data_IF_823690135633
#
_entry.id   IF_823690135633
#
_cell.length_a   1.000
_cell.length_b   1.000
_cell.length_c   1.000
_cell.angle_alpha   90.00
_cell.angle_beta   90.00
_cell.angle_gamma   90.00
#
_symmetry.space_group_name_H-M   'P 1'
#
loop_
_entity.id
_entity.type
_entity.pdbx_description
1 polymer ?
#
# COMPACT_ATOMS: atom_id res chain seq x y z
N UNK A 1 19.44 -86.30 -5.21
CA UNK A 1 19.82 -85.73 -6.89
C UNK A 1 19.43 -85.24 -7.31
N UNK A 2 19.66 -83.87 -7.81
CA UNK A 2 18.36 -82.84 -8.93
C UNK A 2 17.38 -82.24 -8.30
N UNK A 3 18.23 -80.94 -7.38
CA UNK A 3 17.62 -79.69 -8.11
C UNK A 3 16.71 -78.91 -9.48
N UNK A 4 15.80 -78.00 -8.68
CA UNK A 4 15.50 -77.00 -9.69
C UNK A 4 14.43 -76.62 -9.41
N UNK A 5 14.16 -75.28 -9.99
CA UNK A 5 12.98 -74.18 -10.35
C UNK A 5 11.78 -74.27 -9.86
N UNK A 6 11.56 -73.21 -9.22
CA UNK A 6 10.39 -72.56 -9.72
C UNK A 6 8.75 -71.78 -9.24
N UNK A 7 8.33 -70.76 -8.71
CA UNK A 7 7.55 -69.68 -9.02
C UNK A 7 6.20 -70.52 -8.27
N UNK A 8 5.72 -69.75 -7.63
CA UNK A 8 4.45 -68.59 -7.38
C UNK A 8 3.35 -69.09 -6.29
N UNK A 9 2.94 -67.66 -6.07
CA UNK A 9 1.85 -67.44 -4.75
C UNK A 9 0.87 -68.34 -3.86
N UNK A 10 0.82 -66.76 -3.04
CA UNK A 10 -0.53 -66.51 -2.44
C UNK A 10 -0.28 -65.89 -1.49
N UNK A 11 -0.84 -64.60 -1.25
CA UNK A 11 -1.07 -63.70 -0.34
C UNK A 11 -1.60 -64.13 1.62
N UNK A 12 -2.19 -63.69 2.65
CA UNK A 12 -2.04 -62.38 2.63
C UNK A 12 -1.70 -61.09 4.23
N UNK A 13 -1.36 -59.69 3.89
CA UNK A 13 -1.77 -59.14 4.57
C UNK A 13 -2.36 -59.45 6.16
N UNK A 14 -2.19 -58.63 7.09
CA UNK A 14 -2.11 -57.14 7.28
C UNK A 14 -1.23 -56.58 8.38
N UNK A 15 -0.90 -55.09 8.04
CA UNK A 15 -0.75 -53.98 9.18
C UNK A 15 -0.32 -52.60 8.95
N UNK A 16 -1.41 -51.78 9.52
CA UNK A 16 -1.32 -50.68 8.44
C UNK A 16 -0.85 -49.47 9.63
N UNK A 17 -0.24 -48.51 8.96
CA UNK A 17 -0.92 -47.29 9.15
C UNK A 17 0.43 -46.01 9.79
N UNK A 18 0.94 -45.38 9.19
CA UNK A 18 1.76 -44.11 9.83
C UNK A 18 1.71 -43.20 8.27
N UNK A 19 0.59 -42.28 7.46
CA UNK A 19 1.11 -41.92 7.16
C UNK A 19 1.50 -40.73 6.83
N UNK A 20 2.58 -40.17 7.15
CA UNK A 20 3.79 -38.77 6.45
C UNK A 20 2.97 -37.96 5.95
N UNK A 21 2.20 -36.99 6.38
CA UNK A 21 1.65 -36.00 5.50
C UNK A 21 2.23 -35.17 4.55
N UNK A 22 2.61 -35.75 3.30
CA UNK A 22 3.18 -34.48 2.37
C UNK A 22 2.72 -33.33 2.58
N UNK A 23 3.41 -32.34 2.37
CA UNK A 23 3.19 -31.22 2.13
C UNK A 23 2.31 -30.58 1.02
N UNK A 24 1.13 -29.84 1.76
CA UNK A 24 0.71 -29.09 0.60
C UNK A 24 1.44 -28.73 -0.62
N UNK A 25 0.62 -28.63 -1.94
CA UNK A 25 1.27 -27.71 -3.00
C UNK A 25 1.38 -26.33 -2.84
N UNK A 26 2.61 -25.61 -2.35
CA UNK A 26 2.59 -23.85 -2.07
C UNK A 26 1.77 -23.23 -3.75
N UNK A 27 0.74 -22.97 -3.57
CA UNK A 27 0.24 -22.23 -4.52
C UNK A 27 1.13 -21.86 -6.11
N UNK A 28 0.68 -22.43 -7.21
CA UNK A 28 0.80 -22.17 -8.29
C UNK A 28 0.85 -21.06 -8.66
N UNK A 29 0.08 -20.13 -8.20
CA UNK A 29 0.11 -18.79 -8.73
C UNK A 29 1.30 -17.67 -8.51
N UNK A 30 2.39 -18.19 -7.85
CA UNK A 30 3.43 -17.15 -7.12
C UNK A 30 4.35 -17.41 -8.44
N UNK A 31 4.71 -18.66 -9.00
CA UNK A 31 5.45 -18.97 -10.20
C UNK A 31 5.21 -18.26 -11.67
N UNK A 32 3.94 -18.56 -11.56
CA UNK A 32 3.19 -17.33 -13.28
C UNK A 32 3.74 -16.52 -13.47
N UNK A 33 4.04 -15.49 -12.11
CA UNK A 33 3.96 -13.92 -12.36
C UNK A 33 5.35 -13.85 -12.51
N UNK A 34 6.44 -14.31 -12.98
CA UNK A 34 7.54 -14.26 -14.14
C UNK A 34 7.27 -14.82 -15.61
N UNK A 35 6.58 -15.34 -15.84
CA UNK A 35 6.59 -15.78 -17.66
C UNK A 35 6.74 -14.20 -18.40
N UNK A 36 7.75 -14.45 -19.46
CA UNK A 36 8.27 -13.30 -20.55
C UNK A 36 6.96 -12.99 -21.18
N UNK A 37 6.82 -11.85 -21.81
CA UNK A 37 5.86 -11.68 -22.49
C UNK A 37 4.83 -11.58 -22.59
N UNK A 38 4.02 -11.60 -21.04
CA UNK A 38 2.73 -11.38 -20.44
C UNK A 38 2.88 -9.59 -19.85
N UNK A 39 1.51 -8.83 -20.36
CA UNK A 39 1.47 -7.63 -19.46
C UNK A 39 0.65 -8.00 -18.45
N UNK A 40 1.27 -7.29 -16.93
CA UNK A 40 0.77 -7.70 -15.74
C UNK A 40 0.54 -6.08 -15.66
N UNK A 41 -0.35 -6.36 -14.16
CA UNK A 41 -0.83 -4.69 -13.31
C UNK A 41 -0.42 -4.91 -12.13
N UNK A 42 0.25 -3.81 -11.93
CA UNK A 42 0.29 -3.39 -10.52
C UNK A 42 -0.78 -2.43 -9.56
N UNK A 43 -1.38 -2.79 -9.07
CA UNK A 43 -2.54 -2.45 -8.55
C UNK A 43 -1.73 -1.37 -7.22
N UNK A 44 -2.76 -0.69 -6.82
CA UNK A 44 -2.26 0.53 -5.61
C UNK A 44 -1.95 0.15 -4.67
N UNK A 45 -1.90 -1.25 -3.96
CA UNK A 45 -1.37 -2.40 -3.20
C UNK A 45 -0.15 -2.69 -3.40
N UNK A 46 0.42 -2.21 -4.18
CA UNK A 46 1.41 -3.27 -4.70
C UNK A 46 1.22 -4.63 -5.16
N UNK A 47 0.16 -5.19 -5.32
CA UNK A 47 0.23 -6.78 -5.86
C UNK A 47 -0.06 -6.62 -7.41
N UNK A 48 0.68 -7.82 -7.70
CA UNK A 48 0.96 -7.65 -9.03
C UNK A 48 -0.35 -8.66 -9.85
N UNK A 49 -1.30 -8.46 -10.84
CA UNK A 49 -1.96 -8.90 -11.24
C UNK A 49 -2.14 -9.25 -12.97
N UNK A 50 -2.52 -10.97 -13.04
CA UNK A 50 -2.21 -10.81 -15.01
C UNK A 50 -3.32 -9.44 -15.13
N UNK A 51 -3.00 -9.13 -16.59
CA UNK A 51 -3.47 -7.82 -17.10
C UNK A 51 -5.15 -8.42 -17.61
N UNK A 52 -6.24 -7.79 -17.56
CA UNK A 52 -7.37 -8.43 -18.13
C UNK A 52 -7.94 -7.41 -18.83
N UNK A 53 -8.16 -7.23 -19.90
CA UNK A 53 -8.77 -6.46 -20.89
C UNK A 53 -10.51 -6.38 -20.75
N UNK A 54 -11.22 -7.08 -19.82
CA UNK A 54 -12.80 -7.13 -19.86
C UNK A 54 -12.90 -6.01 -18.59
N UNK A 55 -11.89 -6.07 -17.40
CA UNK A 55 -11.92 -4.78 -16.77
C UNK A 55 -12.14 -3.34 -17.17
N UNK A 56 -11.59 -2.78 -18.05
CA UNK A 56 -11.25 -1.73 -18.85
C UNK A 56 -13.04 -1.62 -19.42
N UNK A 57 -13.72 -2.57 -20.54
CA UNK A 57 -14.84 -2.49 -20.71
C UNK A 57 -15.64 -2.07 -19.66
N UNK A 58 -15.66 -2.96 -18.84
CA UNK A 58 -16.86 -3.13 -17.63
C UNK A 58 -16.62 -1.23 -16.80
N UNK A 59 -15.38 -1.38 -16.75
CA UNK A 59 -15.33 0.33 -16.20
C UNK A 59 -15.84 1.64 -17.18
N UNK A 60 -15.47 1.56 -17.76
CA UNK A 60 -16.27 2.40 -19.04
C UNK A 60 -17.47 1.78 -19.59
N UNK A 61 -17.77 1.11 -18.98
CA UNK A 61 -19.64 1.07 -19.69
C UNK A 61 -20.35 1.37 -17.83
N UNK A 62 -19.45 1.32 -16.96
CA UNK A 62 -20.34 2.14 -15.82
C UNK A 62 -19.98 3.49 -15.80
N UNK A 63 -19.23 3.95 -16.94
CA UNK A 63 -19.15 5.74 -16.61
C UNK A 63 -20.49 6.16 -17.56
N UNK A 64 -20.37 5.37 -18.62
CA UNK A 64 -21.76 5.31 -19.83
C UNK A 64 -23.10 5.48 -18.74
N UNK A 65 -23.30 4.35 -18.27
CA UNK A 65 -24.59 4.02 -17.62
C UNK A 65 -25.04 5.42 -16.40
N UNK A 66 -23.66 5.37 -15.95
CA UNK A 66 -24.06 7.05 -14.85
C UNK A 66 -24.46 8.15 -16.01
N UNK A 67 -24.10 8.15 -17.27
CA UNK A 67 -24.61 9.50 -17.56
C UNK A 67 -25.55 9.27 -18.60
N UNK A 68 -25.90 8.25 -19.57
CA UNK A 68 -26.90 7.40 -20.46
C UNK A 68 -28.18 7.00 -19.35
N UNK A 69 -27.32 6.40 -18.20
CA UNK A 69 -28.97 5.78 -17.22
C UNK A 69 -28.66 4.18 -17.30
N UNK A 70 -29.53 3.55 -16.84
CA UNK A 70 -29.68 1.83 -17.13
C UNK A 70 -30.53 1.51 -18.71
N UNK A 71 -30.80 2.11 -19.61
CA UNK A 71 -31.26 1.82 -20.48
C UNK A 71 -30.14 2.01 -21.42
N UNK A 72 -29.20 2.66 -21.77
CA UNK A 72 -27.83 2.52 -21.92
C UNK A 72 -27.43 1.10 -22.18
N UNK A 73 -27.36 0.33 -21.39
CA UNK A 73 -26.89 -0.81 -20.93
C UNK A 73 -27.40 -1.95 -22.03
N UNK A 74 -28.63 -1.46 -22.51
CA UNK A 74 -28.99 -2.68 -24.20
C UNK A 74 -28.76 -2.04 -25.44
N UNK A 75 -28.23 -0.86 -25.07
CA UNK A 75 -27.92 0.09 -26.66
C UNK A 75 -26.46 -0.29 -27.22
N UNK A 76 -26.70 -1.10 -28.49
CA UNK A 76 -25.87 -1.25 -29.37
C UNK A 76 -25.28 -0.43 -29.95
N UNK A 77 -25.03 0.84 -29.69
CA UNK A 77 -24.02 1.68 -29.88
C UNK A 77 -22.73 2.07 -28.48
N UNK A 78 -23.53 2.27 -27.48
CA UNK A 78 -22.53 2.07 -26.77
C UNK A 78 -21.27 0.82 -27.16
N UNK A 79 -21.96 -0.47 -26.44
CA UNK A 79 -21.36 -2.08 -26.65
C UNK A 79 -20.15 -1.59 -28.01
N UNK A 80 -20.45 -1.29 -29.21
CA UNK A 80 -19.85 -0.25 -29.67
C UNK A 80 -18.51 0.33 -29.62
N UNK A 81 -18.84 1.24 -28.70
CA UNK A 81 -18.11 2.82 -28.52
C UNK A 81 -16.93 2.14 -27.19
N UNK A 82 -17.87 1.12 -26.35
CA UNK A 82 -16.72 0.48 -25.31
C UNK A 82 -16.06 0.24 -26.24
N UNK A 83 -16.18 -0.72 -26.91
CA UNK A 83 -15.42 -1.67 -27.16
C UNK A 83 -14.42 -1.38 -28.31
N UNK A 84 -14.46 -0.25 -29.22
CA UNK A 84 -13.43 0.60 -29.81
C UNK A 84 -12.47 1.40 -28.87
N UNK A 85 -13.12 2.26 -27.79
CA UNK A 85 -12.36 2.99 -26.58
C UNK A 85 -11.55 1.85 -26.14
N UNK A 86 -12.01 0.42 -26.21
CA UNK A 86 -11.08 -0.57 -24.48
C UNK A 86 -10.18 -1.20 -25.92
N UNK A 87 -9.95 -1.11 -27.29
CA UNK A 87 -9.22 -1.55 -28.06
C UNK A 87 -8.13 -0.60 -28.32
N UNK A 88 -8.57 0.63 -28.31
CA UNK A 88 -7.47 2.06 -27.79
C UNK A 88 -6.60 1.71 -27.11
N UNK A 89 -7.20 1.94 -26.04
CA UNK A 89 -6.42 1.47 -25.07
C UNK A 89 -5.26 0.59 -24.49
N UNK A 90 -5.69 -0.66 -25.38
CA UNK A 90 -5.10 -1.89 -25.46
C UNK A 90 -4.09 -1.22 -26.10
N UNK A 91 -4.06 -1.06 -27.42
CA UNK A 91 -3.45 -1.20 -28.31
C UNK A 91 -2.15 -0.21 -28.08
N UNK A 92 -2.37 0.95 -27.55
CA UNK A 92 -1.63 2.18 -26.77
C UNK A 92 -0.53 0.95 -25.77
N UNK A 93 -0.87 0.19 -24.80
CA UNK A 93 -0.10 -0.73 -24.02
C UNK A 93 0.93 -1.88 -24.82
N UNK A 94 -0.05 -2.17 -25.99
CA UNK A 94 1.10 -3.43 -26.74
C UNK A 94 2.10 -2.50 -27.17
N UNK A 95 1.34 -1.33 -27.89
CA UNK A 95 2.85 -0.78 -28.71
C UNK A 95 4.07 -0.46 -27.83
N UNK A 96 3.59 -0.02 -26.88
CA UNK A 96 4.47 0.66 -25.91
C UNK A 96 5.08 -0.59 -25.58
N UNK A 97 4.69 -1.50 -25.09
CA UNK A 97 5.71 -3.19 -24.78
C UNK A 97 5.18 -4.20 -25.39
N UNK A 98 6.09 -4.20 -26.31
CA UNK A 98 6.10 -5.49 -27.35
C UNK A 98 6.47 -6.83 -26.87
N UNK A 99 7.25 -6.63 -25.58
CA UNK A 99 7.88 -7.78 -25.21
C UNK A 99 7.13 -8.28 -23.80
N UNK A 100 5.94 -7.59 -23.22
CA UNK A 100 5.73 -7.56 -21.99
C UNK A 100 6.02 -6.48 -21.05
N UNK A 101 5.76 -6.69 -19.84
CA UNK A 101 6.21 -5.51 -18.83
C UNK A 101 4.77 -5.45 -17.69
N UNK A 102 5.20 -4.43 -16.40
CA UNK A 102 4.54 -4.51 -15.62
C UNK A 102 3.94 -2.88 -16.04
N UNK A 103 2.45 -2.91 -15.68
CA UNK A 103 2.11 -0.77 -15.73
C UNK A 103 1.25 -1.04 -14.49
N UNK A 104 1.32 0.52 -13.66
CA UNK A 104 0.46 0.58 -12.52
C UNK A 104 -0.73 0.91 -13.26
N UNK A 105 -1.72 0.42 -12.41
CA UNK A 105 -3.08 0.66 -12.16
C UNK A 105 -3.25 1.98 -12.78
N UNK A 106 -3.22 3.17 -12.66
CA UNK A 106 -2.85 4.78 -12.12
C UNK A 106 -3.00 4.89 -13.92
N UNK A 107 -2.25 4.43 -14.70
CA UNK A 107 -1.91 4.19 -16.21
C UNK A 107 -2.94 4.08 -17.27
N UNK A 108 -3.26 3.14 -16.30
CA UNK A 108 -4.43 2.33 -17.45
C UNK A 108 -5.51 3.34 -17.11
N UNK A 109 -5.82 4.07 -16.02
CA UNK A 109 -6.89 4.96 -15.55
C UNK A 109 -6.58 6.32 -16.62
N UNK A 110 -5.62 6.29 -16.62
CA UNK A 110 -5.37 7.82 -17.39
C UNK A 110 -5.14 7.95 -19.11
N UNK A 111 -4.79 6.49 -19.53
CA UNK A 111 -5.32 6.31 -20.72
C UNK A 111 -6.64 6.25 -20.91
N UNK A 112 -7.51 5.75 -20.47
CA UNK A 112 -9.01 5.41 -20.13
C UNK A 112 -9.19 6.75 -20.80
N UNK A 113 -9.04 7.74 -19.67
CA UNK A 113 -9.38 9.22 -19.39
C UNK A 113 -9.14 9.79 -21.13
N UNK A 114 -7.58 9.75 -21.14
CA UNK A 114 -7.29 10.16 -22.32
C UNK A 114 -7.71 9.93 -23.76
N UNK A 115 -8.42 8.60 -23.90
CA UNK A 115 -9.10 7.69 -25.06
C UNK A 115 -10.50 8.23 -24.82
N UNK A 116 -11.52 8.57 -23.49
CA UNK A 116 -12.42 9.52 -23.29
C UNK A 116 -12.43 10.94 -24.16
N UNK A 117 -11.54 11.76 -23.39
CA UNK A 117 -11.36 12.97 -24.29
C UNK A 117 -11.16 13.17 -25.69
N UNK A 118 -10.14 12.02 -26.03
CA UNK A 118 -9.83 12.28 -27.80
C UNK A 118 -11.39 11.98 -28.78
N UNK A 119 -12.12 11.13 -27.64
CA UNK A 119 -13.54 10.76 -28.78
C UNK A 119 -14.17 12.03 -28.52
N UNK A 120 -13.83 12.56 -27.58
CA UNK A 120 -15.02 14.20 -27.66
C UNK A 120 -15.91 13.69 -26.46
N UNK A 121 -15.83 12.46 -26.17
CA UNK A 121 -17.15 12.09 -24.52
C UNK A 121 -16.61 12.85 -23.22
N UNK A 122 -16.66 14.02 -23.48
CA UNK A 122 -16.37 14.97 -22.05
C UNK A 122 -17.35 14.68 -21.14
N UNK A 123 -18.62 14.62 -21.32
CA UNK A 123 -19.24 14.09 -20.27
C UNK A 123 -19.19 12.74 -19.50
N UNK A 124 -18.99 11.92 -20.50
CA UNK A 124 -18.51 10.75 -19.72
C UNK A 124 -16.79 10.74 -19.19
N UNK A 125 -15.73 11.07 -19.96
CA UNK A 125 -14.47 11.32 -19.25
C UNK A 125 -14.53 11.82 -17.78
N UNK A 126 -15.62 12.87 -17.58
CA UNK A 126 -15.81 13.46 -16.17
C UNK A 126 -16.64 12.53 -15.50
N UNK A 127 -17.39 11.79 -15.44
CA UNK A 127 -18.17 11.22 -14.71
C UNK A 127 -17.37 9.64 -14.62
N UNK A 128 -16.49 9.76 -15.12
CA UNK A 128 -15.21 8.28 -15.32
C UNK A 128 -14.61 8.88 -13.82
N UNK A 129 -14.09 10.06 -14.22
CA UNK A 129 -13.03 10.51 -13.33
C UNK A 129 -14.03 10.68 -11.60
N UNK A 130 -15.24 10.97 -11.17
CA UNK A 130 -15.83 10.84 -10.74
C UNK A 130 -16.05 9.58 -9.92
N UNK A 131 -16.42 8.85 -10.84
CA UNK A 131 -16.31 7.23 -10.56
C UNK A 131 -15.31 7.04 -9.39
N UNK A 132 -14.03 6.86 -10.14
CA UNK A 132 -13.15 6.54 -9.44
C UNK A 132 -12.46 6.92 -8.56
N UNK A 133 -12.80 8.00 -8.32
CA UNK A 133 -12.79 8.58 -6.71
C UNK A 133 -13.53 8.79 -5.75
N UNK A 134 -14.98 8.07 -6.47
CA UNK A 134 -15.87 7.74 -5.69
C UNK A 134 -15.11 6.23 -5.11
N UNK A 135 -14.91 5.32 -5.84
CA UNK A 135 -14.24 4.40 -5.51
C UNK A 135 -13.01 3.99 -5.07
N UNK A 136 -12.45 5.10 -5.02
CA UNK A 136 -10.83 5.46 -4.09
C UNK A 136 -11.94 5.70 -2.47
N UNK A 137 -12.57 6.61 -2.51
CA UNK A 137 -13.57 6.54 -1.25
C UNK A 137 -14.11 5.62 -0.59
N UNK A 138 -14.80 4.82 -1.49
CA UNK A 138 -15.38 4.19 -0.82
C UNK A 138 -14.72 2.36 -0.31
N UNK A 139 -13.23 2.37 -1.17
CA UNK A 139 -11.97 1.50 -0.58
C UNK A 139 -11.48 1.91 0.92
N UNK A 140 -11.17 3.74 0.50
CA UNK A 140 -10.88 4.72 2.17
C UNK A 140 -11.78 3.87 3.33
N UNK A 141 -13.22 4.19 2.97
CA UNK A 141 -14.28 3.91 3.79
C UNK A 141 -14.47 1.98 4.01
N UNK A 142 -14.11 1.40 3.10
CA UNK A 142 -14.23 0.03 3.90
C UNK A 142 -12.46 -0.05 4.42
N UNK A 143 -11.52 0.03 4.39
CA UNK A 143 -10.08 0.25 4.68
C UNK A 143 -10.80 1.21 6.10
N UNK A 144 -12.00 1.35 6.64
CA UNK A 144 -12.48 1.74 7.40
C UNK A 144 -13.76 1.32 8.14
N UNK A 145 -13.84 0.28 8.87
CA UNK A 145 -13.79 -0.12 10.06
C UNK A 145 -12.77 -1.24 10.12
N UNK A 146 -11.55 -1.26 9.97
CA UNK A 146 -11.14 -2.10 10.65
C UNK A 146 -9.58 -1.42 11.30
N UNK A 147 -9.39 -0.03 11.51
CA UNK A 147 -8.48 1.46 11.50
C UNK A 147 -8.79 1.81 12.73
N UNK A 148 -9.27 0.67 13.54
CA UNK A 148 -9.04 1.30 15.37
C UNK A 148 -8.07 0.15 15.86
N UNK A 149 -7.33 -0.92 15.11
CA UNK A 149 -6.51 -1.13 15.43
C UNK A 149 -4.68 -1.42 14.73
N UNK A 150 -5.10 -0.80 12.65
CA UNK A 150 -4.34 -1.47 12.06
C UNK A 150 -3.22 -0.12 11.85
N UNK A 151 -3.50 1.07 12.36
CA UNK A 151 -2.58 1.97 12.23
C UNK A 151 -0.97 1.50 13.72
N UNK A 152 -1.30 0.69 14.39
CA UNK A 152 -0.76 0.26 14.99
C UNK A 152 0.83 -0.60 14.54
N UNK A 153 0.45 -1.24 13.52
CA UNK A 153 1.12 -2.20 13.01
C UNK A 153 2.35 -2.18 12.74
N UNK A 154 2.72 -0.92 11.83
CA UNK A 154 4.28 -0.85 11.31
C UNK A 154 5.48 -0.05 12.30
N UNK A 155 4.09 0.42 13.79
CA UNK A 155 5.43 0.60 15.19
C UNK A 155 5.04 0.11 16.04
N UNK A 156 4.63 -1.43 15.71
CA UNK A 156 4.95 -2.16 17.07
C UNK A 156 6.13 -2.84 17.29
N UNK A 157 7.58 -2.33 16.82
CA UNK A 157 8.50 -3.55 16.92
C UNK A 157 9.86 -2.56 16.68
N UNK A 158 9.71 -1.00 16.65
CA UNK A 158 10.63 -0.34 16.25
C UNK A 158 11.16 0.12 18.03
N UNK A 159 12.81 -0.13 18.10
CA UNK A 159 13.34 -0.37 19.36
C UNK A 159 14.40 0.82 19.36
N UNK A 160 14.51 1.65 20.51
CA UNK A 160 15.17 3.03 20.39
C UNK A 160 16.74 2.58 20.74
N UNK A 161 17.57 2.98 20.24
CA UNK A 161 19.14 3.11 21.48
C UNK A 161 19.16 3.61 22.03
N UNK A 162 19.53 3.70 23.24
CA UNK A 162 19.78 5.05 24.24
C UNK A 162 21.30 5.12 24.36
N UNK A 163 21.96 6.12 24.88
CA UNK A 163 23.11 6.42 24.78
C UNK A 163 24.22 5.65 26.09
N UNK A 164 23.40 4.87 26.67
CA UNK A 164 23.95 3.38 27.67
C UNK A 164 24.23 2.30 26.91
N UNK A 165 23.69 2.34 25.26
CA UNK A 165 23.85 1.09 24.41
C UNK A 165 22.78 0.08 25.16
N UNK A 166 21.85 0.60 25.64
CA UNK A 166 20.54 -0.10 25.98
C UNK A 166 19.37 -0.20 24.97
N UNK A 167 18.48 -0.91 24.32
CA UNK A 167 18.08 -0.92 23.55
C UNK A 167 16.30 -1.12 24.75
N UNK A 168 15.28 -0.06 24.05
CA UNK A 168 14.20 -0.08 24.80
C UNK A 168 13.06 0.34 23.52
N UNK A 169 11.98 -0.75 23.49
CA UNK A 169 10.49 -0.12 22.81
C UNK A 169 10.43 1.58 22.49
N UNK A 170 10.42 1.57 21.52
CA UNK A 170 9.56 2.78 21.32
C UNK A 170 8.39 3.54 22.35
N UNK A 171 8.49 4.91 22.89
CA UNK A 171 7.60 5.33 23.70
C UNK A 171 6.49 6.26 23.34
N UNK A 172 5.66 5.59 22.79
CA UNK A 172 4.68 6.29 21.59
C UNK A 172 3.54 7.25 22.58
N UNK A 173 4.00 7.41 24.07
CA UNK A 173 2.76 7.44 24.99
C UNK A 173 3.41 8.92 25.14
N UNK A 174 4.94 9.08 25.28
CA UNK A 174 5.95 10.29 26.00
C UNK A 174 6.23 11.06 24.29
N UNK A 175 5.64 10.31 23.34
CA UNK A 175 6.14 11.12 21.98
C UNK A 175 4.76 11.62 21.71
N UNK A 176 3.65 10.86 22.02
CA UNK A 176 2.38 12.03 21.76
C UNK A 176 2.58 13.23 23.17
N UNK A 177 2.88 12.85 24.37
CA UNK A 177 2.92 13.98 24.90
C UNK A 177 3.80 15.30 24.60
N UNK A 178 5.10 14.83 24.05
CA UNK A 178 6.31 16.20 23.65
C UNK A 178 5.67 16.66 22.79
N UNK A 179 4.98 15.93 21.69
CA UNK A 179 4.42 17.33 20.65
C UNK A 179 3.28 17.63 20.68
N UNK A 180 2.34 16.98 21.40
CA UNK A 180 1.20 17.78 22.22
C UNK A 180 1.71 18.82 22.73
N UNK A 181 2.12 18.97 23.82
CA UNK A 181 3.31 20.11 24.49
C UNK A 181 3.65 21.08 23.53
N UNK A 182 4.70 20.70 23.00
CA UNK A 182 5.22 21.56 21.49
C UNK A 182 3.97 22.14 20.50
N UNK A 183 2.77 21.44 20.63
CA UNK A 183 1.89 22.43 19.92
C UNK A 183 1.21 22.98 20.54
N UNK A 184 1.18 22.89 22.07
CA UNK A 184 -0.33 23.67 22.91
C UNK A 184 0.16 25.27 22.81
N UNK A 185 -1.36 25.70 22.75
CA UNK A 185 -1.78 26.67 22.33
C UNK A 185 -1.34 27.52 20.59
N UNK A 186 -0.46 26.58 20.02
CA UNK A 186 -0.46 27.43 18.62
C UNK A 186 -1.64 27.19 17.71
N UNK A 187 -1.86 28.42 17.41
CA UNK A 187 -3.34 28.21 16.08
C UNK A 187 -2.95 27.49 14.78
N UNK A 188 -3.60 26.89 14.22
CA UNK A 188 -3.71 25.84 13.19
C UNK A 188 -2.65 24.92 12.83
N UNK A 189 -1.76 24.83 13.96
CA UNK A 189 -0.47 23.28 14.41
C UNK A 189 -1.16 21.74 14.55
N UNK A 190 -1.05 20.54 14.31
CA UNK A 190 -1.85 19.55 14.49
C UNK A 190 -0.57 18.79 14.69
N UNK A 191 -0.95 18.52 16.19
CA UNK A 191 0.41 17.12 16.41
C UNK A 191 0.46 16.01 16.06
N UNK A 192 -0.49 15.68 15.24
CA UNK A 192 -0.68 14.46 14.96
C UNK A 192 -0.20 14.34 13.48
N UNK A 193 -0.23 15.45 12.53
CA UNK A 193 0.72 15.60 11.47
C UNK A 193 2.35 15.45 11.48
N UNK A 194 2.64 16.38 12.50
CA UNK A 194 4.33 15.71 12.95
C UNK A 194 4.25 13.99 13.49
N UNK A 195 3.32 13.79 14.13
CA UNK A 195 3.47 12.52 14.69
C UNK A 195 3.72 11.35 13.42
N UNK A 196 2.59 11.40 12.76
CA UNK A 196 2.28 10.52 11.58
C UNK A 196 3.84 10.11 10.52
N UNK A 197 4.12 11.55 9.93
CA UNK A 197 5.32 12.12 9.45
C UNK A 197 6.43 11.45 9.84
N UNK A 198 7.25 12.08 11.11
CA UNK A 198 7.82 11.41 12.08
C UNK A 198 7.77 9.60 12.03
N UNK A 199 7.10 9.03 12.52
CA UNK A 199 6.83 7.38 12.34
C UNK A 199 7.37 7.07 10.97
N UNK A 200 6.79 7.29 10.13
CA UNK A 200 7.17 7.16 8.92
C UNK A 200 8.29 6.81 8.48
N UNK A 201 9.04 7.82 9.09
CA UNK A 201 10.71 8.14 8.58
C UNK A 201 11.51 7.20 9.31
N UNK A 202 11.16 6.78 10.47
CA UNK A 202 12.01 6.13 11.55
C UNK A 202 11.90 4.25 11.29
N UNK A 203 13.11 3.77 11.90
CA UNK A 203 13.79 2.98 11.23
C UNK A 203 14.30 1.94 12.32
N UNK A 204 13.79 0.63 12.67
CA UNK A 204 14.42 -0.15 13.76
C UNK A 204 15.81 -0.02 14.07
N UNK A 205 16.68 0.07 15.49
CA UNK A 205 17.04 0.56 16.16
C UNK A 205 17.92 2.11 15.75
N UNK A 206 16.88 2.89 15.93
CA UNK A 206 17.21 4.83 15.82
C UNK A 206 17.61 4.90 16.91
N UNK A 207 18.49 5.67 16.88
CA UNK A 207 19.16 6.43 18.03
C UNK A 207 17.89 7.34 19.15
N UNK A 208 18.23 7.30 20.39
CA UNK A 208 17.32 8.38 20.84
C UNK A 208 17.62 9.97 20.61
N UNK A 209 18.97 10.37 20.03
CA UNK A 209 19.15 11.38 19.24
C UNK A 209 18.38 11.83 17.90
N UNK A 210 18.78 10.48 17.06
CA UNK A 210 18.03 10.46 15.52
C UNK A 210 16.76 11.04 15.64
N UNK A 211 15.96 10.17 16.64
CA UNK A 211 14.62 9.83 16.93
C UNK A 211 13.86 11.75 17.25
N UNK A 212 15.05 12.36 18.18
CA UNK A 212 14.81 13.67 18.23
C UNK A 212 14.86 14.46 17.19
N UNK A 213 16.19 14.33 16.37
CA UNK A 213 15.88 15.64 15.03
C UNK A 213 15.16 15.34 14.02
N UNK A 214 14.35 13.86 13.74
CA UNK A 214 13.82 13.41 13.23
C UNK A 214 12.33 14.20 13.17
N UNK A 215 11.90 14.22 14.52
CA UNK A 215 10.65 15.37 14.79
C UNK A 215 10.81 17.03 14.76
N UNK A 216 12.65 17.08 14.83
CA UNK A 216 12.78 18.57 14.49
C UNK A 216 12.98 19.39 12.90
N UNK A 217 13.11 17.76 12.27
CA UNK A 217 13.34 17.64 10.87
C UNK A 217 11.47 17.71 10.29
N UNK A 218 11.05 16.94 10.83
CA UNK A 218 9.62 16.80 10.12
C UNK A 218 8.46 17.65 10.62
N UNK A 219 8.85 18.12 11.76
CA UNK A 219 8.00 20.31 11.88
C UNK A 219 8.60 21.06 10.72
N UNK A 220 9.97 21.36 10.72
CA UNK A 220 10.59 22.22 10.11
C UNK A 220 10.10 22.05 8.67
N UNK A 221 9.40 20.84 8.22
CA UNK A 221 9.14 20.82 6.81
C UNK A 221 7.58 21.63 7.08
N UNK A 222 6.91 21.53 7.49
CA UNK A 222 5.56 21.62 8.02
C UNK A 222 5.45 23.64 7.38
N UNK A 223 6.46 24.05 8.32
CA UNK A 223 6.86 25.55 8.11
C UNK A 223 6.10 26.53 7.13
N UNK A 224 6.81 25.81 5.83
CA UNK A 224 6.28 26.11 4.42
C UNK A 224 4.62 26.43 4.21
N UNK A 225 4.03 25.46 5.17
CA UNK A 225 2.46 25.23 4.84
C UNK A 225 1.96 26.04 5.66
N UNK A 226 2.52 26.43 7.07
CA UNK A 226 1.76 27.22 8.01
C UNK A 226 3.08 28.15 9.16
N UNK A 227 2.81 28.98 9.22
CA UNK A 227 4.20 29.75 9.79
C UNK A 227 4.46 29.34 11.14
N UNK A 228 3.44 28.85 11.84
CA UNK A 228 3.49 28.79 13.67
C UNK A 228 3.61 27.20 13.72
N UNK A 229 4.20 26.33 12.72
CA UNK A 229 4.63 25.40 12.96
C UNK A 229 6.78 26.05 13.48
N UNK A 230 6.69 26.83 13.36
CA UNK A 230 8.51 27.32 14.09
C UNK A 230 8.42 27.87 15.27
N UNK A 231 7.81 27.55 15.87
CA UNK A 231 7.30 27.59 17.27
C UNK A 231 6.81 26.46 17.66
N UNK A 232 6.19 25.57 17.22
CA UNK A 232 6.34 23.75 17.59
C UNK A 232 8.13 23.29 17.31
N UNK A 233 8.96 23.34 16.00
CA UNK A 233 9.90 23.73 15.99
C UNK A 233 10.96 23.66 17.06
N UNK A 234 10.72 24.69 17.17
CA UNK A 234 11.72 25.48 18.57
C UNK A 234 11.25 24.97 19.87
N UNK A 235 10.40 24.43 20.29
CA UNK A 235 9.95 23.55 21.07
C UNK A 235 10.59 22.53 21.21
N UNK A 236 10.24 21.72 20.41
CA UNK A 236 10.81 20.10 19.93
C UNK A 236 12.59 20.20 20.06
N UNK A 237 13.10 21.45 19.62
CA UNK A 237 14.57 21.37 19.67
C UNK A 237 15.04 21.92 21.10
N UNK A 238 14.19 22.62 21.84
CA UNK A 238 14.71 23.02 23.50
C UNK A 238 14.20 21.57 24.12
N UNK A 239 13.67 20.74 23.61
CA UNK A 239 13.41 19.50 24.34
C UNK A 239 14.72 18.48 24.74
N UNK A 240 15.23 18.60 22.94
CA UNK A 240 16.78 18.11 23.03
C UNK A 240 17.90 18.59 24.31
N UNK A 241 18.15 20.30 23.94
CA UNK A 241 18.68 20.82 24.66
C UNK A 241 18.47 20.54 25.98
N UNK A 242 17.57 20.07 26.61
CA UNK A 242 17.21 20.30 27.95
C UNK A 242 17.33 18.71 28.26
N UNK A 243 17.05 17.61 27.48
CA UNK A 243 17.94 16.61 27.64
C UNK A 243 19.07 16.41 28.01
N UNK A 244 19.95 16.40 27.15
CA UNK A 244 21.17 16.90 26.70
C UNK A 244 22.01 18.09 28.30
N UNK A 245 21.31 19.01 28.63
CA UNK A 245 21.80 19.83 29.85
C UNK A 245 21.76 19.20 31.11
N UNK A 246 20.91 18.56 31.31
CA UNK A 246 20.52 17.94 32.32
C UNK A 246 20.78 16.61 32.57
N UNK A 247 21.18 15.99 31.35
CA UNK A 247 21.91 14.39 31.50
C UNK A 247 23.35 15.12 32.14
N UNK A 248 23.66 16.08 31.49
CA UNK A 248 25.17 15.92 31.63
C UNK A 248 25.11 16.58 32.87
N UNK A 249 24.45 17.25 33.53
CA UNK A 249 24.19 17.41 35.31
C UNK A 249 23.89 16.49 36.24
N UNK A 250 23.46 15.46 35.49
CA UNK A 250 23.19 14.16 36.27
C UNK A 250 21.74 14.31 36.72
N UNK A 251 21.08 14.72 36.42
CA UNK A 251 19.47 15.57 36.93
C UNK A 251 17.87 14.71 36.86
N UNK A 252 18.73 14.25 34.96
CA UNK A 252 17.53 13.56 34.34
C UNK A 252 18.15 12.19 33.50
N UNK A 253 17.88 11.50 33.65
CA UNK A 253 18.28 10.42 32.78
C UNK A 253 17.87 10.45 30.95
N UNK A 254 18.06 10.31 29.93
CA UNK A 254 17.43 10.15 28.25
C UNK A 254 16.71 9.32 28.09
#
# INVERSE_FOLDING_TARGET
>A
MEQISDISSSAPEPAARAAGKAPSPLSSSSIAATAPGQLKVIKRNGTVVPYDESKIAIAITKAFLHVEGPAAAASGRIHQTVSALTAMVIDTFRRRMPSGGSVHIEDIQDQVELALMRQGEHAIARSYVIYREDRARERAARKAPAATVAAADTTSGITVVHPDGSRRPLDLARLHTLVGEACAGLKDVEPKLILDEALRNLYDGVSSADLNTALVITARTLVEREPNYTYATARLLLDGLRTEALGFLGIAEA
#
